data_IF_073593419925
#
_entry.id   IF_073593419925
#
_cell.length_a   1.000
_cell.length_b   1.000
_cell.length_c   1.000
_cell.angle_alpha   90.00
_cell.angle_beta   90.00
_cell.angle_gamma   90.00
#
_symmetry.space_group_name_H-M   'P 1'
#
loop_
_entity.id
_entity.type
_entity.pdbx_description
1 polymer ?
#
# COMPACT_ATOMS: atom_id res chain seq x y z
N UNK A 1 1.29 1.83 24.10
CA UNK A 1 0.78 0.73 24.90
C UNK A 1 2.81 -0.11 25.09
N UNK A 2 2.75 -0.72 26.21
CA UNK A 2 4.56 -1.33 25.82
C UNK A 2 4.76 -2.46 24.84
N UNK A 3 5.82 -2.19 24.06
CA UNK A 3 6.60 -3.29 23.00
C UNK A 3 6.41 -4.44 23.83
N UNK A 4 5.26 -5.07 23.20
CA UNK A 4 5.80 -6.77 23.67
C UNK A 4 6.69 -7.44 22.74
N UNK A 5 7.62 -8.33 23.72
CA UNK A 5 9.13 -9.02 22.77
C UNK A 5 7.96 -10.57 21.81
N UNK A 6 8.60 -10.57 20.47
CA UNK A 6 7.99 -11.48 19.92
C UNK A 6 8.99 -11.96 18.96
N UNK A 7 9.11 -12.92 18.95
CA UNK A 7 10.56 -14.06 17.95
C UNK A 7 9.43 -14.24 16.57
N UNK A 8 10.57 -14.17 15.69
CA UNK A 8 9.49 -14.89 14.27
C UNK A 8 10.86 -15.08 13.45
N UNK A 9 10.43 -16.37 13.09
CA UNK A 9 11.59 -17.13 12.27
C UNK A 9 11.50 -16.34 10.50
N UNK A 10 12.90 -16.35 10.19
CA UNK A 10 12.91 -16.03 8.64
C UNK A 10 14.00 -17.43 7.75
N UNK A 11 13.62 -17.45 6.81
CA UNK A 11 14.37 -17.73 6.03
C UNK A 11 16.10 -17.60 5.47
N UNK A 12 17.03 -18.09 5.56
CA UNK A 12 18.23 -17.43 5.42
C UNK A 12 18.39 -16.34 4.23
N UNK A 13 17.75 -16.35 3.32
CA UNK A 13 17.55 -14.75 2.66
C UNK A 13 16.79 -14.04 2.42
N UNK A 14 15.59 -14.73 3.91
CA UNK A 14 14.45 -13.02 4.20
C UNK A 14 15.71 -12.24 5.09
N UNK A 15 16.21 -13.14 5.88
CA UNK A 15 17.35 -12.37 6.98
C UNK A 15 18.38 -11.43 5.92
N UNK A 16 18.87 -12.32 5.11
CA UNK A 16 20.05 -11.74 4.49
C UNK A 16 19.67 -10.05 3.65
N UNK A 17 17.58 -10.40 3.21
CA UNK A 17 17.65 -9.26 2.91
C UNK A 17 17.10 -8.09 3.54
N UNK A 18 16.94 -8.25 4.47
CA UNK A 18 16.66 -7.57 5.81
C UNK A 18 17.62 -6.98 6.58
N UNK A 19 18.73 -7.84 6.68
CA UNK A 19 20.24 -7.16 7.30
C UNK A 19 20.89 -6.07 6.01
N UNK A 20 20.50 -6.29 4.96
CA UNK A 20 21.15 -5.19 4.03
C UNK A 20 20.01 -4.60 3.79
N UNK A 21 18.94 -4.67 3.91
CA UNK A 21 17.81 -3.03 4.00
C UNK A 21 18.53 -2.30 5.36
N UNK A 22 18.61 -3.01 6.73
CA UNK A 22 19.10 -2.19 7.81
C UNK A 22 20.59 -1.74 7.79
N UNK A 23 21.10 -2.35 6.89
CA UNK A 23 22.89 -1.41 6.56
C UNK A 23 22.80 -0.22 5.73
N UNK A 24 21.95 -0.52 4.83
CA UNK A 24 21.72 0.44 3.87
C UNK A 24 21.21 1.75 4.38
N UNK A 25 19.86 1.61 5.57
CA UNK A 25 19.18 2.92 6.07
C UNK A 25 19.54 2.92 7.58
N UNK A 26 20.99 2.49 7.81
CA UNK A 26 21.34 2.82 9.15
C UNK A 26 20.72 2.68 10.21
N UNK A 27 19.90 1.67 10.33
CA UNK A 27 19.11 1.29 10.96
C UNK A 27 18.97 0.39 11.91
N UNK A 28 18.01 -0.34 12.90
CA UNK A 28 17.89 -2.06 13.30
C UNK A 28 17.69 -2.78 12.58
N UNK A 29 17.44 -3.98 12.67
CA UNK A 29 17.04 -4.82 12.02
C UNK A 29 15.10 -4.63 12.85
N UNK A 30 15.36 -4.93 13.79
CA UNK A 30 13.82 -4.32 14.68
C UNK A 30 13.09 -2.95 14.41
N UNK A 31 13.84 -2.34 13.49
CA UNK A 31 12.78 -1.34 12.96
C UNK A 31 12.36 -1.52 11.59
N UNK A 32 13.33 -1.72 11.30
CA UNK A 32 13.10 -2.35 9.74
C UNK A 32 11.91 -3.90 9.65
N UNK A 33 11.89 -4.34 10.45
CA UNK A 33 10.66 -5.25 10.71
C UNK A 33 9.41 -4.41 11.64
N UNK A 34 9.77 -3.65 12.15
CA UNK A 34 8.51 -2.68 13.13
C UNK A 34 7.61 -1.62 11.90
N UNK A 35 8.71 -1.01 10.80
CA UNK A 35 8.20 -0.34 10.10
C UNK A 35 7.46 -1.32 8.58
N UNK A 36 7.89 -2.65 8.47
CA UNK A 36 7.60 -3.55 7.44
C UNK A 36 5.73 -3.95 7.86
N UNK A 37 5.79 -4.29 9.21
CA UNK A 37 4.86 -4.41 10.12
C UNK A 37 3.66 -3.28 10.05
N UNK A 38 3.93 -1.94 10.51
CA UNK A 38 3.46 -0.48 10.25
C UNK A 38 2.49 -0.48 9.14
N UNK A 39 3.72 -0.82 8.10
CA UNK A 39 3.16 -0.37 6.56
C UNK A 39 2.00 -1.44 6.26
N UNK A 40 2.26 -2.69 6.59
CA UNK A 40 1.17 -3.81 6.19
C UNK A 40 0.15 -3.54 6.92
N UNK A 41 -0.11 -2.92 8.26
CA UNK A 41 -1.09 -2.46 8.99
C UNK A 41 -1.70 -1.43 8.55
N UNK A 42 -1.25 -0.79 8.20
CA UNK A 42 -1.49 1.17 7.69
C UNK A 42 -2.05 0.58 5.98
N UNK A 43 -2.39 -0.68 5.72
CA UNK A 43 -3.90 -1.03 4.59
C UNK A 43 -4.99 -0.37 5.38
N UNK A 44 -5.14 0.90 5.62
CA UNK A 44 -6.71 1.40 4.87
C UNK A 44 -7.28 0.62 4.55
N UNK A 45 -8.85 -0.06 4.58
CA UNK A 45 -9.17 -0.90 3.74
C UNK A 45 -9.52 -0.30 2.39
N UNK A 46 -8.18 -1.04 1.45
CA UNK A 46 -8.27 -0.84 -0.05
C UNK A 46 -9.25 0.12 -0.48
N UNK A 47 -8.76 1.14 -0.57
CA UNK A 47 -10.18 2.39 -0.87
C UNK A 47 -10.45 1.73 -1.96
N UNK A 48 -11.41 1.81 -2.36
CA UNK A 48 -12.21 1.41 -3.66
C UNK A 48 -11.78 2.33 -4.85
N UNK A 49 -11.40 1.80 -5.92
CA UNK A 49 -10.91 2.76 -6.98
C UNK A 49 -12.00 3.90 -6.97
N UNK A 50 -13.02 3.81 -6.75
CA UNK A 50 -14.17 5.06 -6.77
C UNK A 50 -13.52 6.09 -5.74
N UNK A 51 -13.51 5.60 -4.65
CA UNK A 51 -12.74 6.36 -3.41
C UNK A 51 -11.28 7.48 -3.90
N UNK A 52 -10.60 6.18 -4.37
CA UNK A 52 -9.26 6.74 -4.20
C UNK A 52 -9.45 7.99 -5.52
N UNK A 53 -10.81 7.81 -6.87
CA UNK A 53 -10.61 8.97 -7.83
C UNK A 53 -11.53 9.81 -7.39
N UNK A 54 -12.30 9.83 -6.43
CA UNK A 54 -13.19 10.82 -5.69
C UNK A 54 -11.58 11.63 -5.01
N UNK A 55 -11.37 11.44 -4.28
CA UNK A 55 -10.20 11.90 -3.56
C UNK A 55 -9.40 12.66 -3.93
N UNK A 56 -8.93 12.39 -5.56
CA UNK A 56 -7.72 13.07 -6.67
C UNK A 56 -8.41 13.92 -6.98
N UNK A 57 -9.39 13.64 -7.54
CA UNK A 57 -10.00 14.66 -8.40
C UNK A 57 -11.10 15.48 -8.17
N UNK A 58 -11.37 15.42 -6.87
CA UNK A 58 -12.87 15.82 -6.36
C UNK A 58 -14.08 14.87 -6.84
N UNK A 59 -15.17 15.05 -5.88
CA UNK A 59 -16.44 15.03 -6.45
C UNK A 59 -16.99 15.55 -7.31
N UNK A 60 -17.47 15.83 -8.63
CA UNK A 60 -18.28 16.72 -9.13
C UNK A 60 -19.46 15.59 -8.59
N UNK A 61 -20.55 16.58 -7.93
CA UNK A 61 -21.65 16.01 -7.25
C UNK A 61 -22.39 16.29 -8.70
N UNK A 62 -23.61 15.32 -9.49
CA UNK A 62 -24.39 15.28 -10.49
C UNK A 62 -23.43 15.23 -12.07
N UNK A 63 -22.67 15.19 -11.58
CA UNK A 63 -21.47 14.17 -13.36
C UNK A 63 -22.51 13.18 -13.59
N UNK A 64 -23.08 12.91 -14.68
CA UNK A 64 -23.93 11.83 -14.89
C UNK A 64 -22.29 11.27 -16.09
N UNK A 65 -22.66 10.33 -15.74
CA UNK A 65 -21.18 9.47 -16.89
C UNK A 65 -22.00 8.78 -17.77
N UNK A 66 -21.20 9.13 -18.93
CA UNK A 66 -21.92 8.50 -20.28
C UNK A 66 -21.82 7.41 -20.40
N UNK A 67 -22.90 6.16 -20.95
CA UNK A 67 -22.46 5.47 -20.74
C UNK A 67 -21.54 5.36 -22.23
N UNK A 68 -20.78 3.89 -21.97
CA UNK A 68 -19.65 3.36 -22.87
C UNK A 68 -19.92 2.97 -24.09
N UNK A 69 -21.28 2.67 -24.46
CA UNK A 69 -21.79 3.00 -25.71
C UNK A 69 -21.71 4.42 -26.67
N UNK A 70 -21.89 5.59 -25.60
CA UNK A 70 -21.73 6.86 -26.64
C UNK A 70 -20.21 7.10 -27.13
N UNK A 71 -19.21 6.07 -26.28
CA UNK A 71 -17.97 6.47 -26.81
C UNK A 71 -17.45 5.58 -27.59
N UNK A 72 -18.14 4.53 -28.65
CA UNK A 72 -17.85 3.74 -29.36
C UNK A 72 -18.10 4.79 -30.84
N UNK A 73 -17.01 5.48 -31.02
CA UNK A 73 -17.34 6.27 -32.21
C UNK A 73 -17.28 5.74 -33.58
N UNK A 74 -17.81 4.54 -33.96
CA UNK A 74 -17.65 3.91 -35.24
C UNK A 74 -16.64 3.55 -36.16
N UNK A 75 -15.41 3.95 -35.41
CA UNK A 75 -13.79 3.46 -36.28
C UNK A 75 -14.33 1.94 -36.76
N UNK A 76 -14.70 1.49 -37.27
CA UNK A 76 -14.90 0.10 -37.74
C UNK A 76 -13.62 0.34 -39.28
#
# INVERSE_FOLDING_TARGET
MASTRTQVYFTSAQRKRLDDRARRDRTTLAQVVRDAVDSYLTDEPLRSRDEVLMATYGALPGLEVPARSEWDRGYG
#
